data_IF_843903984525
#
_entry.id   IF_843903984525
#
_cell.length_a   1.000
_cell.length_b   1.000
_cell.length_c   1.000
_cell.angle_alpha   90.00
_cell.angle_beta   90.00
_cell.angle_gamma   90.00
#
_symmetry.space_group_name_H-M   'P 1'
#
loop_
_entity.id
_entity.type
_entity.pdbx_description
1 polymer ?
#
# COMPACT_ATOMS: atom_id res chain seq x y z
N UNK A 1 17.53 20.83 -31.37
CA UNK A 1 17.59 20.69 -29.82
C UNK A 1 16.59 19.70 -29.33
N UNK A 2 17.38 18.72 -29.11
CA UNK A 2 16.69 17.38 -28.29
C UNK A 2 16.12 17.88 -26.77
N UNK A 3 14.85 17.51 -26.43
CA UNK A 3 14.30 18.18 -25.26
C UNK A 3 14.25 16.00 -25.03
N UNK A 4 15.68 15.93 -24.40
CA UNK A 4 15.26 14.52 -23.54
C UNK A 4 14.50 14.93 -22.13
N UNK A 5 13.33 13.75 -22.25
CA UNK A 5 12.49 14.05 -21.42
C UNK A 5 13.38 12.93 -20.60
N UNK A 6 13.39 14.12 -18.94
CA UNK A 6 14.03 12.70 -17.94
C UNK A 6 12.80 12.38 -17.48
N UNK A 7 13.34 10.94 -17.54
CA UNK A 7 12.51 9.82 -17.32
C UNK A 7 12.63 9.85 -15.61
N UNK A 8 11.94 11.53 -14.99
CA UNK A 8 12.28 11.49 -13.51
C UNK A 8 11.81 11.01 -12.83
N UNK A 9 12.43 10.24 -11.49
CA UNK A 9 13.08 9.77 -11.29
C UNK A 9 11.50 8.97 -10.65
N UNK A 10 10.92 7.70 -10.90
CA UNK A 10 10.28 6.96 -9.93
C UNK A 10 10.10 6.69 -8.75
N UNK A 11 10.85 7.53 -7.58
CA UNK A 11 10.73 6.73 -6.66
C UNK A 11 10.15 8.26 -5.43
N UNK A 12 9.30 7.64 -4.86
CA UNK A 12 8.31 8.34 -4.02
C UNK A 12 9.13 8.20 -2.40
N UNK A 13 9.51 8.92 -1.55
CA UNK A 13 9.80 8.33 0.06
C UNK A 13 8.71 9.38 0.36
N UNK A 14 7.78 9.12 1.05
CA UNK A 14 6.64 10.06 1.98
C UNK A 14 6.96 9.51 3.52
N UNK A 15 7.34 10.40 4.14
CA UNK A 15 7.57 10.51 5.58
C UNK A 15 6.74 11.00 6.37
N UNK A 16 6.00 10.32 7.70
CA UNK A 16 5.43 11.08 8.48
C UNK A 16 6.46 11.94 9.72
N UNK A 17 5.98 12.70 10.32
CA UNK A 17 6.44 13.52 11.68
C UNK A 17 6.03 12.86 12.59
N UNK A 18 5.04 12.11 12.78
CA UNK A 18 4.83 10.85 14.22
C UNK A 18 3.54 10.10 13.25
N UNK A 19 2.82 8.67 14.23
CA UNK A 19 1.84 7.97 13.39
C UNK A 19 0.63 8.62 14.05
N UNK A 20 0.36 9.81 14.66
CA UNK A 20 -0.52 10.05 15.94
C UNK A 20 -0.71 11.83 14.63
N UNK A 21 -0.17 11.94 14.00
CA UNK A 21 -0.44 13.70 13.19
C UNK A 21 -0.86 13.19 11.83
N UNK A 22 -0.20 12.67 10.90
CA UNK A 22 -0.72 12.30 9.67
C UNK A 22 -0.93 10.13 9.63
N UNK A 23 -2.50 10.40 8.85
CA UNK A 23 -2.88 8.85 8.44
C UNK A 23 -3.49 9.34 7.12
N UNK A 24 -3.17 8.22 6.53
CA UNK A 24 -3.50 7.61 5.28
C UNK A 24 -5.06 6.87 5.41
N UNK A 25 -6.52 7.57 4.28
CA UNK A 25 -7.03 6.50 5.27
C UNK A 25 -8.20 7.17 3.18
N UNK A 26 -8.98 6.12 3.34
CA UNK A 26 -10.23 6.20 2.24
C UNK A 26 -11.79 7.52 3.01
N UNK A 27 -11.51 7.04 4.47
CA UNK A 27 -12.35 7.61 5.05
C UNK A 27 -13.53 6.64 5.53
N UNK A 28 -13.14 5.57 5.75
CA UNK A 28 -14.46 4.04 5.76
C UNK A 28 -15.25 4.25 4.51
N UNK A 29 -15.07 4.94 3.65
CA UNK A 29 -16.37 5.19 2.30
C UNK A 29 -16.38 4.00 1.51
N UNK A 30 -17.69 2.95 1.47
CA UNK A 30 -17.65 1.53 0.66
C UNK A 30 -18.17 2.26 -0.78
N UNK A 31 -18.12 3.32 -0.96
CA UNK A 31 -18.90 3.99 -2.73
C UNK A 31 -17.57 3.69 -3.70
N UNK A 32 -16.11 4.05 -3.14
CA UNK A 32 -15.02 4.17 -4.22
C UNK A 32 -14.12 3.47 -3.39
N UNK A 33 -13.36 2.57 -4.40
CA UNK A 33 -12.30 1.59 -4.16
C UNK A 33 -10.68 2.63 -4.40
N UNK A 34 -10.72 3.73 -3.44
CA UNK A 34 -9.42 4.51 -3.21
C UNK A 34 -8.29 3.61 -2.63
N UNK A 35 -7.37 3.39 -3.10
CA UNK A 35 -6.26 2.58 -2.42
C UNK A 35 -5.06 2.90 -2.95
N UNK A 36 -4.18 3.26 -2.03
CA UNK A 36 -2.48 3.18 -3.17
C UNK A 36 -1.52 1.97 -3.50
N UNK A 37 -1.77 2.36 -5.18
CA UNK A 37 -1.14 1.81 -6.14
C UNK A 37 0.20 1.59 -6.08
N UNK A 38 0.85 1.21 -6.17
CA UNK A 38 2.83 1.42 -6.38
C UNK A 38 2.76 0.75 -7.80
N UNK A 39 3.01 1.18 -9.03
CA UNK A 39 3.06 0.51 -10.40
C UNK A 39 4.24 -0.34 -11.12
N UNK A 40 4.42 -1.14 -11.18
CA UNK A 40 5.51 -2.24 -11.93
C UNK A 40 6.86 -1.59 -11.65
N UNK A 41 7.04 -0.37 -11.99
CA UNK A 41 8.33 0.55 -12.27
C UNK A 41 8.50 1.75 -11.46
N UNK A 42 7.81 1.74 -10.16
CA UNK A 42 8.02 2.43 -8.93
C UNK A 42 8.69 2.05 -7.79
N UNK A 43 9.45 2.57 -7.53
CA UNK A 43 10.28 2.42 -5.74
C UNK A 43 9.57 3.62 -4.82
N UNK A 44 9.01 3.06 -3.82
CA UNK A 44 8.28 3.83 -3.30
C UNK A 44 8.39 3.36 -1.57
N UNK A 45 9.11 4.44 -0.46
CA UNK A 45 9.13 3.87 0.79
C UNK A 45 8.10 5.21 1.39
N UNK A 46 7.36 4.23 2.18
CA UNK A 46 6.52 4.93 3.14
C UNK A 46 6.86 4.83 4.76
N UNK A 47 7.41 5.54 5.70
CA UNK A 47 7.74 5.96 7.01
C UNK A 47 6.92 6.45 8.28
N UNK A 48 6.61 6.40 9.25
CA UNK A 48 6.02 6.26 10.15
C UNK A 48 4.31 6.79 9.94
N UNK A 49 3.99 6.37 8.95
CA UNK A 49 2.49 6.37 8.28
C UNK A 49 1.69 5.47 8.82
N UNK A 50 0.93 5.70 9.37
CA UNK A 50 -0.19 4.80 9.62
C UNK A 50 -1.55 4.90 8.10
N UNK A 51 -1.81 3.80 7.95
CA UNK A 51 -2.92 3.22 6.82
C UNK A 51 -4.08 2.84 7.99
N UNK A 52 -4.68 3.35 8.03
CA UNK A 52 -6.05 2.99 8.98
C UNK A 52 -8.10 3.13 8.49
N UNK A 53 -8.38 2.46 8.97
CA UNK A 53 -10.10 2.89 8.85
C UNK A 53 -10.44 2.88 7.52
N UNK A 54 -9.82 2.59 6.37
CA UNK A 54 -10.22 2.39 5.25
C UNK A 54 -11.12 0.93 4.49
N UNK A 55 -12.09 1.00 3.66
CA UNK A 55 -12.81 -0.20 3.67
C UNK A 55 -12.63 0.06 1.65
N UNK A 56 -12.33 -0.97 1.29
CA UNK A 56 -12.43 -1.10 -0.49
C UNK A 56 -13.05 -2.44 -0.54
N UNK A 57 -14.00 -2.70 -1.84
CA UNK A 57 -15.00 -3.23 -2.41
C UNK A 57 -13.45 -4.60 -3.47
N UNK A 58 -13.12 -3.78 -4.20
CA UNK A 58 -12.24 -4.57 -5.13
C UNK A 58 -10.93 -4.84 -5.09
N UNK A 59 -10.50 -3.71 -4.19
CA UNK A 59 -8.80 -3.94 -4.00
C UNK A 59 -8.62 -4.15 -2.71
N UNK A 60 -6.88 -3.88 -2.61
CA UNK A 60 -6.70 -3.81 -1.01
C UNK A 60 -5.98 -2.22 -0.49
N UNK A 61 -5.88 -1.72 0.66
CA UNK A 61 -5.54 -0.60 0.68
C UNK A 61 -4.38 -0.41 -0.01
N UNK A 62 -3.59 -1.26 0.27
CA UNK A 62 -2.49 -1.18 -1.00
C UNK A 62 -1.87 -2.59 -1.71
N UNK A 63 -1.86 -1.85 -2.84
CA UNK A 63 -1.89 -2.58 -4.35
C UNK A 63 -0.11 -2.50 -4.67
N UNK A 64 0.75 -3.36 -4.27
CA UNK A 64 2.21 -3.17 -5.20
C UNK A 64 2.18 -4.53 -6.37
N UNK A 65 2.64 -4.11 -7.04
CA UNK A 65 3.44 -4.33 -8.16
C UNK A 65 4.48 -3.83 -8.83
N UNK A 66 5.00 -2.46 -7.82
CA UNK A 66 6.65 -2.49 -7.58
C UNK A 66 7.14 -2.93 -6.79
N UNK A 67 8.70 -1.70 -6.10
CA UNK A 67 9.16 -2.16 -4.99
C UNK A 67 8.66 -0.86 -4.02
N UNK A 68 7.99 -1.47 -2.81
CA UNK A 68 7.73 -1.48 -2.13
C UNK A 68 8.16 -1.67 -0.51
N UNK A 69 8.49 0.01 0.07
CA UNK A 69 9.37 -0.81 2.04
C UNK A 69 8.39 -0.15 2.74
N UNK A 70 8.19 -0.65 3.74
CA UNK A 70 6.97 -0.25 4.61
C UNK A 70 8.46 -0.04 6.26
N UNK A 71 8.15 0.88 6.83
CA UNK A 71 9.23 1.49 7.42
C UNK A 71 8.17 1.84 8.90
N UNK A 72 8.26 1.33 10.09
CA UNK A 72 7.58 1.85 11.04
C UNK A 72 6.14 2.39 10.90
N UNK A 73 5.64 1.64 10.15
CA UNK A 73 3.98 1.82 9.78
C UNK A 73 3.12 1.15 10.22
N UNK A 74 1.93 1.51 10.54
CA UNK A 74 0.94 0.96 11.13
C UNK A 74 -0.27 0.87 10.13
N UNK A 75 -0.20 -0.28 9.58
CA UNK A 75 -1.64 -1.09 8.74
C UNK A 75 -2.47 -1.15 9.39
N UNK A 76 -3.73 -0.79 9.77
CA UNK A 76 -4.81 -1.70 10.82
C UNK A 76 -6.18 -0.72 10.20
N UNK A 77 -7.27 -2.22 11.51
CA UNK A 77 -8.53 -1.56 10.72
C UNK A 77 -9.17 -1.26 9.52
N UNK A 78 -8.32 -2.28 8.47
CA UNK A 78 -8.69 -1.43 6.84
C UNK A 78 -9.39 -3.14 6.36
N UNK A 79 -10.25 -2.98 5.89
CA UNK A 79 -11.33 -3.83 5.39
C UNK A 79 -11.37 -4.07 3.60
N UNK A 80 -11.10 -4.92 2.76
CA UNK A 80 -11.16 -5.40 1.86
C UNK A 80 -11.95 -6.76 1.47
N UNK A 81 -13.35 -6.46 0.58
CA UNK A 81 -13.96 -7.04 0.17
C UNK A 81 -13.57 -8.23 -0.55
N UNK A 82 -12.77 -8.38 -1.78
CA UNK A 82 -12.01 -9.03 -2.52
C UNK A 82 -10.82 -9.52 -2.43
N UNK A 83 -9.95 -8.43 -2.20
CA UNK A 83 -8.86 -8.80 -2.11
C UNK A 83 -7.82 -8.90 -0.98
N UNK A 84 -6.62 -8.74 -0.20
CA UNK A 84 -6.30 -8.37 0.92
C UNK A 84 -6.70 -7.03 1.89
N UNK A 85 -6.60 -7.61 3.07
CA UNK A 85 -7.67 -6.27 4.00
C UNK A 85 -6.58 -5.01 4.13
N UNK A 86 -5.18 -5.03 4.41
CA UNK A 86 -3.95 -4.25 4.13
C UNK A 86 -3.17 -4.34 2.71
N UNK A 87 -1.82 -5.21 2.80
CA UNK A 87 -1.49 -5.14 1.41
C UNK A 87 -1.92 -6.25 0.87
N UNK A 88 -1.82 -6.09 -0.61
CA UNK A 88 -1.58 -7.30 -1.53
C UNK A 88 -0.22 -6.89 -2.65
N UNK A 89 0.27 -8.00 -2.32
CA UNK A 89 1.62 -7.79 -3.27
C UNK A 89 1.92 -8.53 -4.45
N UNK A 90 1.60 -7.91 -5.86
CA UNK A 90 1.46 -8.99 -6.92
C UNK A 90 2.46 -9.70 -7.46
N UNK A 91 3.12 -10.20 -6.74
CA UNK A 91 4.77 -11.30 -6.67
C UNK A 91 4.55 -12.11 -7.73
N UNK A 92 3.32 -12.66 -8.67
CA UNK A 92 3.51 -13.39 -9.68
C UNK A 92 3.15 -13.19 -11.13
N UNK A 93 2.71 -11.91 -11.08
CA UNK A 93 2.04 -11.61 -12.48
C UNK A 93 3.25 -11.30 -13.29
N UNK A 94 4.32 -10.36 -12.80
CA UNK A 94 5.82 -10.26 -13.47
C UNK A 94 7.07 -10.57 -13.41
N UNK A 95 6.68 -10.99 -12.07
CA UNK A 95 8.11 -11.37 -10.86
C UNK A 95 9.24 -9.72 -10.78
N UNK A 96 8.37 -9.08 -10.70
CA UNK A 96 8.97 -7.39 -10.17
C UNK A 96 8.36 -6.97 -8.97
N UNK A 97 7.48 -7.64 -8.14
CA UNK A 97 6.94 -6.76 -7.30
C UNK A 97 7.42 -7.08 -5.98
N UNK A 98 8.57 -6.70 -5.30
CA UNK A 98 9.30 -6.58 -4.10
C UNK A 98 8.11 -5.83 -2.98
N UNK A 99 8.55 -6.46 -1.81
CA UNK A 99 8.20 -5.80 -0.61
C UNK A 99 8.63 -6.40 0.65
N UNK A 100 8.92 -5.65 1.16
CA UNK A 100 9.49 -5.44 2.70
C UNK A 100 8.96 -4.29 3.81
N UNK A 101 9.29 -5.16 4.92
CA UNK A 101 8.18 -4.43 5.98
C UNK A 101 9.26 -4.73 6.94
N UNK A 102 9.65 -3.71 7.70
CA UNK A 102 10.42 -3.17 8.61
C UNK A 102 9.30 -2.51 9.59
N UNK A 103 10.24 -3.09 11.23
CA UNK A 103 9.54 -2.42 12.51
C UNK A 103 7.87 -1.81 12.62
N UNK A 104 7.12 -2.52 11.62
CA UNK A 104 5.45 -1.94 11.32
C UNK A 104 4.81 -3.40 12.03
N UNK A 105 3.47 -2.54 12.28
CA UNK A 105 2.33 -3.33 12.87
C UNK A 105 1.20 -3.47 11.43
N UNK A 106 0.86 -4.56 11.52
CA UNK A 106 -0.42 -4.94 10.38
C UNK A 106 -0.82 -5.57 11.53
N UNK A 107 -2.41 -5.27 11.84
CA UNK A 107 -3.09 -5.81 12.56
C UNK A 107 -4.24 -5.55 12.24
N UNK A 108 -5.30 -6.39 12.70
CA UNK A 108 -7.06 -5.71 12.78
C UNK A 108 -7.40 -5.99 11.20
N UNK A 109 -6.65 -5.81 9.93
CA UNK A 109 -7.51 -6.17 8.54
C UNK A 109 -8.13 -6.91 8.44
N UNK A 110 -9.23 -6.87 7.83
CA UNK A 110 -9.94 -8.21 7.41
C UNK A 110 -10.05 -8.38 5.61
N UNK A 111 -10.60 -9.28 5.42
CA UNK A 111 -10.89 -9.74 3.92
C UNK A 111 -12.06 -10.94 3.94
N UNK A 112 -13.46 -10.62 2.86
CA UNK A 112 -13.93 -11.95 3.09
C UNK A 112 -13.73 -12.54 1.85
N UNK A 113 -12.70 -12.98 1.36
CA UNK A 113 -12.06 -14.06 -0.41
C UNK A 113 -10.70 -13.80 0.25
N UNK A 114 -9.85 -13.55 0.75
CA UNK A 114 -8.53 -13.85 0.68
C UNK A 114 -7.73 -13.49 2.37
N UNK A 115 -6.63 -13.52 2.76
CA UNK A 115 -6.32 -13.23 3.88
C UNK A 115 -5.99 -11.71 4.20
N UNK A 116 -6.65 -11.16 5.74
CA UNK A 116 -7.67 -10.25 6.24
C UNK A 116 -5.91 -9.03 6.04
N UNK A 117 -4.65 -9.76 6.53
CA UNK A 117 -3.44 -8.56 7.02
C UNK A 117 -2.41 -8.62 5.94
N UNK A 118 -2.34 -9.36 5.40
CA UNK A 118 -1.15 -9.22 3.75
C UNK A 118 -1.38 -10.28 3.00
N UNK A 119 -1.25 -10.32 1.49
CA UNK A 119 -1.36 -11.83 1.01
C UNK A 119 0.32 -11.81 -0.27
N UNK A 120 0.95 -12.63 -0.04
CA UNK A 120 1.44 -12.79 -1.18
C UNK A 120 1.05 -13.45 -2.18
N UNK A 121 1.14 -13.30 -3.63
CA UNK A 121 0.56 -14.58 -4.40
C UNK A 121 1.61 -14.14 -5.59
#
# INVERSE_FOLDING_TARGET
MLALADRANRALSLSGPDPSTLSISNGNVLKKDYNVHIFPDATVTFKNIPFTNSTVRLSSIIENEGNLTIDHCVIANDISYYKSGGIYNHGSSQGLAELAINNSHISTNTSSYSNGGWHYK
#
